data_IF_642810913901
#
_entry.id   IF_642810913901
#
_cell.length_a   1.000
_cell.length_b   1.000
_cell.length_c   1.000
_cell.angle_alpha   90.00
_cell.angle_beta   90.00
_cell.angle_gamma   90.00
#
_symmetry.space_group_name_H-M   'P 1'
#
loop_
_entity.id
_entity.type
_entity.pdbx_description
1 polymer ?
#
# COMPACT_ATOMS: atom_id res chain seq x y z
N UNK A 1 62.99 27.11 64.81
CA UNK A 1 62.77 27.71 63.55
C UNK A 1 61.43 26.35 62.64
N UNK A 2 60.65 26.99 62.76
CA UNK A 2 59.48 25.82 62.47
C UNK A 2 59.47 26.17 60.45
N UNK A 3 59.62 25.16 59.83
CA UNK A 3 59.29 24.41 59.03
C UNK A 3 57.96 24.77 57.87
N UNK A 4 57.28 25.56 57.74
CA UNK A 4 56.02 25.50 56.80
C UNK A 4 55.71 24.52 55.53
N UNK A 5 55.58 23.25 55.52
CA UNK A 5 55.12 22.69 54.39
C UNK A 5 53.21 23.22 54.12
N UNK A 6 53.80 23.46 52.83
CA UNK A 6 53.07 23.81 51.87
C UNK A 6 51.99 22.54 51.68
N UNK A 7 50.64 22.48 52.12
CA UNK A 7 49.51 21.57 51.40
C UNK A 7 49.06 21.97 50.45
N UNK A 8 48.98 21.61 49.28
CA UNK A 8 48.70 22.19 48.33
C UNK A 8 47.19 21.31 47.83
N UNK A 9 46.13 21.65 48.21
CA UNK A 9 44.52 20.99 48.28
C UNK A 9 44.51 21.16 46.32
N UNK A 10 44.46 19.59 45.83
CA UNK A 10 43.84 19.57 44.73
C UNK A 10 42.24 19.59 44.74
N UNK A 11 41.44 20.80 44.21
CA UNK A 11 40.29 20.53 44.24
C UNK A 11 39.70 19.91 42.97
N UNK A 12 39.74 18.80 42.69
CA UNK A 12 39.28 17.83 41.38
C UNK A 12 37.87 18.09 41.52
N UNK A 13 37.73 18.74 40.51
CA UNK A 13 36.65 19.15 39.65
C UNK A 13 36.25 18.12 38.98
N UNK A 14 35.32 17.13 39.30
CA UNK A 14 34.49 15.92 39.11
C UNK A 14 33.20 17.05 38.55
N UNK A 15 33.43 17.07 37.38
CA UNK A 15 32.93 17.33 35.79
C UNK A 15 31.74 15.97 35.98
N UNK A 16 30.35 15.79 36.79
CA UNK A 16 29.46 14.52 36.50
C UNK A 16 28.93 14.95 34.90
N UNK A 17 29.37 14.57 34.09
CA UNK A 17 28.75 14.37 32.55
C UNK A 17 27.47 13.28 32.88
N UNK A 18 26.41 14.20 33.41
CA UNK A 18 25.08 13.65 33.07
C UNK A 18 24.60 13.28 30.97
N UNK A 19 25.11 12.17 31.30
CA UNK A 19 25.08 11.63 29.53
C UNK A 19 23.74 11.44 29.33
N UNK A 20 22.62 12.52 29.13
CA UNK A 20 21.36 12.09 28.85
C UNK A 20 21.31 11.52 27.71
N UNK A 21 21.27 10.03 27.71
CA UNK A 21 20.83 8.99 26.78
C UNK A 21 19.53 9.58 26.32
N UNK A 22 19.38 10.67 25.87
CA UNK A 22 17.53 10.51 24.52
C UNK A 22 17.89 9.32 24.02
N UNK A 23 16.50 8.17 24.59
CA UNK A 23 16.40 6.99 24.06
C UNK A 23 15.36 7.82 23.11
N UNK A 24 15.93 7.87 22.12
CA UNK A 24 15.21 7.83 20.83
C UNK A 24 14.13 6.73 20.98
N UNK A 25 12.70 6.82 21.59
CA UNK A 25 12.09 6.19 21.10
C UNK A 25 11.21 6.19 19.85
N UNK A 26 11.79 5.18 19.29
CA UNK A 26 11.35 4.90 17.86
C UNK A 26 10.02 5.27 17.42
N UNK A 27 9.81 6.14 17.21
CA UNK A 27 8.19 6.71 16.48
C UNK A 27 7.41 5.58 16.10
N UNK A 28 6.39 4.94 16.73
CA UNK A 28 6.21 4.01 16.40
C UNK A 28 5.56 4.33 14.38
N UNK A 29 5.56 3.46 13.98
CA UNK A 29 5.59 3.67 12.58
C UNK A 29 3.83 3.87 11.78
N UNK A 30 3.18 4.26 11.32
CA UNK A 30 2.20 5.00 10.14
C UNK A 30 1.75 3.32 9.81
N UNK A 31 0.75 3.13 10.67
CA UNK A 31 0.37 1.96 10.23
C UNK A 31 -1.01 1.70 9.78
N UNK A 32 -0.81 0.92 8.23
CA UNK A 32 -1.95 0.94 7.15
C UNK A 32 -2.48 -0.77 7.00
N UNK A 33 -3.97 -0.53 7.18
CA UNK A 33 -3.85 -1.55 6.64
C UNK A 33 -4.92 -2.19 5.10
N UNK A 34 -4.83 -3.09 4.59
CA UNK A 34 -5.61 -3.45 3.22
C UNK A 34 -6.16 -4.82 2.99
N UNK A 35 -7.14 -4.55 2.04
CA UNK A 35 -8.52 -5.30 2.38
C UNK A 35 -7.58 -6.83 1.39
N UNK A 36 -6.66 -6.56 0.75
CA UNK A 36 -5.79 -7.38 0.19
C UNK A 36 -4.54 -7.49 0.09
N UNK A 37 -4.06 -8.54 -0.61
CA UNK A 37 -2.51 -8.58 -0.91
C UNK A 37 -1.98 -7.90 -2.13
N UNK A 38 -2.51 -7.79 -3.39
CA UNK A 38 -2.05 -6.86 -4.32
C UNK A 38 -2.04 -4.99 -3.92
N UNK A 39 -3.20 -4.81 -3.14
CA UNK A 39 -3.40 -3.80 -2.38
C UNK A 39 -1.79 -3.21 -1.47
N UNK A 40 -1.66 -4.35 -0.45
CA UNK A 40 -0.32 -4.17 0.08
C UNK A 40 0.79 -4.13 -0.50
N UNK A 41 1.22 -5.31 -1.33
CA UNK A 41 2.00 -4.71 -2.27
C UNK A 41 2.88 -3.37 -2.69
N UNK A 42 1.36 -2.92 -3.37
CA UNK A 42 1.56 -1.55 -4.19
C UNK A 42 1.77 -0.49 -2.76
N UNK A 43 0.90 -0.69 -1.53
CA UNK A 43 1.14 0.08 -0.60
C UNK A 43 2.98 0.25 -0.28
N UNK A 44 3.19 -0.88 0.26
CA UNK A 44 4.65 -1.52 0.68
C UNK A 44 5.75 -0.80 0.15
N UNK A 45 5.47 -0.62 -1.96
CA UNK A 45 6.26 0.02 -2.54
C UNK A 45 6.33 1.44 -2.26
N UNK A 46 5.09 2.29 -2.26
CA UNK A 46 5.00 3.37 -1.71
C UNK A 46 6.03 3.88 -0.27
N UNK A 47 5.15 3.07 0.37
CA UNK A 47 5.60 3.26 1.91
C UNK A 47 7.31 3.17 1.98
N UNK A 48 8.09 2.26 1.49
CA UNK A 48 9.42 1.70 1.93
C UNK A 48 8.87 1.59 3.61
N UNK A 49 10.33 1.74 4.40
CA UNK A 49 10.14 1.93 6.15
C UNK A 49 9.65 2.55 6.17
N UNK A 50 8.88 3.96 6.15
CA UNK A 50 8.15 4.72 6.56
C UNK A 50 7.29 4.52 7.19
N UNK A 51 6.33 3.66 6.53
CA UNK A 51 5.04 3.22 7.41
C UNK A 51 4.86 1.47 7.37
N UNK A 52 3.98 0.68 8.19
CA UNK A 52 3.54 -0.18 8.44
C UNK A 52 2.82 -1.02 7.69
N UNK A 53 2.71 -1.61 6.18
CA UNK A 53 1.63 -2.03 5.76
C UNK A 53 1.59 -3.69 6.04
N UNK A 54 0.15 -3.89 6.54
CA UNK A 54 -0.34 -5.59 6.30
C UNK A 54 -1.86 -5.82 5.67
N UNK A 55 -2.21 -6.48 5.06
CA UNK A 55 -3.26 -7.00 4.63
C UNK A 55 -4.19 -7.89 5.80
N UNK A 56 -5.54 -7.72 5.09
CA UNK A 56 -6.21 -8.01 6.11
C UNK A 56 -6.39 -10.03 5.88
N UNK A 57 -6.77 -9.72 4.02
CA UNK A 57 -6.74 -11.34 3.80
C UNK A 57 -5.01 -12.08 3.91
N UNK A 58 -5.37 -13.53 3.41
CA UNK A 58 -3.36 -13.64 3.41
C UNK A 58 -3.77 -13.88 1.97
N UNK A 59 -2.76 -14.58 1.61
CA UNK A 59 -1.80 -14.70 0.44
C UNK A 59 -2.85 -16.39 -0.03
N UNK A 60 -3.07 -16.03 -1.53
CA UNK A 60 -3.99 -16.76 -1.90
C UNK A 60 -5.61 -16.64 -1.74
N UNK A 61 -5.85 -16.29 -0.60
CA UNK A 61 -7.38 -16.31 -0.01
C UNK A 61 -8.28 -15.36 -1.24
N UNK A 62 -9.58 -16.22 -1.30
CA UNK A 62 -10.94 -15.93 -1.94
C UNK A 62 -10.48 -14.52 -1.85
N UNK A 63 -11.09 -13.61 -2.37
CA UNK A 63 -11.01 -12.00 -1.82
C UNK A 63 -12.66 -11.35 -1.80
N UNK A 64 -13.46 -12.38 -2.85
CA UNK A 64 -14.59 -11.38 -2.82
C UNK A 64 -15.75 -12.25 -1.60
N UNK A 65 -15.47 -13.30 -1.05
CA UNK A 65 -16.32 -13.96 -0.63
C UNK A 65 -15.32 -14.25 1.16
N UNK A 66 -14.50 -13.43 0.94
CA UNK A 66 -13.04 -13.64 2.45
C UNK A 66 -14.17 -13.60 3.96
N UNK A 67 -14.09 -14.66 4.60
CA UNK A 67 -14.52 -14.26 5.57
C UNK A 67 -13.36 -14.28 7.05
N UNK A 68 -13.26 -12.69 7.66
CA UNK A 68 -12.91 -12.08 8.58
C UNK A 68 -12.51 -12.95 9.65
N UNK A 69 -11.57 -13.55 9.83
CA UNK A 69 -11.12 -14.25 11.53
C UNK A 69 -10.84 -13.08 12.70
N UNK A 70 -10.95 -13.50 13.81
CA UNK A 70 -10.52 -12.86 15.40
C UNK A 70 -9.17 -12.18 14.94
N UNK A 71 -8.57 -12.78 14.28
CA UNK A 71 -6.98 -12.56 14.55
C UNK A 71 -6.74 -11.91 13.19
N UNK A 72 -7.64 -11.60 12.23
CA UNK A 72 -7.65 -10.55 11.49
C UNK A 72 -7.88 -9.38 11.62
N UNK A 73 -8.82 -8.95 12.66
CA UNK A 73 -9.41 -8.10 13.79
C UNK A 73 -8.03 -7.58 14.04
N UNK A 74 -7.67 -8.58 15.11
CA UNK A 74 -7.05 -8.33 16.31
C UNK A 74 -5.21 -7.54 15.03
N UNK A 75 -4.92 -7.84 14.02
CA UNK A 75 -4.24 -7.63 13.46
C UNK A 75 -4.39 -6.02 12.91
N UNK A 76 -5.36 -6.07 12.68
CA UNK A 76 -6.34 -4.58 12.13
C UNK A 76 -5.94 -3.40 12.92
N UNK A 77 -5.76 -4.19 14.68
CA UNK A 77 -5.95 -3.47 15.50
C UNK A 77 -4.81 -2.62 15.30
N UNK A 78 -5.15 -0.59 16.02
CA UNK A 78 -4.06 0.53 15.84
C UNK A 78 -4.13 0.83 14.08
N UNK A 79 -4.92 0.32 13.52
CA UNK A 79 -4.30 0.97 11.77
C UNK A 79 -5.07 2.02 12.13
N UNK A 80 -4.32 3.55 11.23
CA UNK A 80 -4.29 4.69 10.86
C UNK A 80 -4.76 5.36 9.83
N UNK A 81 -5.07 4.09 8.63
CA UNK A 81 -5.48 4.19 7.54
C UNK A 81 -5.88 3.18 6.99
N UNK A 82 -7.29 2.36 6.14
CA UNK A 82 -7.26 1.57 5.46
C UNK A 82 -7.14 1.76 3.79
N UNK A 83 -6.83 0.80 3.34
CA UNK A 83 -6.76 0.73 1.75
C UNK A 83 -7.61 -0.03 0.91
N UNK A 84 -8.98 0.41 0.51
CA UNK A 84 -9.81 -0.87 -0.05
C UNK A 84 -9.79 -0.61 -1.96
N UNK A 85 -10.35 -1.93 -2.56
CA UNK A 85 -10.60 -1.61 -3.90
C UNK A 85 -11.51 -0.87 -3.93
N UNK A 86 -13.04 -1.26 -3.31
CA UNK A 86 -13.91 -0.47 -3.66
C UNK A 86 -14.78 -1.43 -5.08
N UNK A 87 -15.64 -0.67 -5.71
CA UNK A 87 -16.23 -1.40 -7.23
C UNK A 87 -17.16 -2.67 -6.63
N UNK A 88 -17.67 -2.64 -5.53
CA UNK A 88 -17.90 -3.96 -4.93
C UNK A 88 -17.04 -5.50 -4.66
N UNK A 89 -15.85 -5.43 -4.75
CA UNK A 89 -15.15 -6.40 -4.58
C UNK A 89 -15.09 -6.64 -2.98
N UNK A 90 -15.08 -6.29 -2.02
CA UNK A 90 -14.59 -6.57 -0.71
C UNK A 90 -16.23 -6.59 -0.07
N UNK A 91 -17.53 -6.83 -0.30
CA UNK A 91 -18.70 -6.92 0.11
C UNK A 91 -18.70 -6.85 1.61
N UNK A 92 -17.42 -7.99 2.33
CA UNK A 92 -17.51 -8.66 3.63
C UNK A 92 -16.58 -7.34 4.15
N UNK A 93 -16.04 -6.46 3.99
CA UNK A 93 -15.10 -5.32 4.15
C UNK A 93 -16.13 -4.64 5.26
N UNK A 94 -17.39 -4.32 4.95
CA UNK A 94 -18.32 -3.61 5.81
C UNK A 94 -18.45 -3.92 7.48
N UNK A 95 -18.47 -5.39 7.63
CA UNK A 95 -18.54 -5.76 8.86
C UNK A 95 -17.49 -6.22 9.48
N UNK A 96 -16.76 -6.29 9.20
CA UNK A 96 -15.35 -5.89 9.24
C UNK A 96 -14.69 -4.72 9.83
N UNK A 97 -15.09 -3.70 9.01
CA UNK A 97 -15.29 -2.32 9.40
C UNK A 97 -15.65 -1.55 10.51
N UNK A 98 -16.57 -2.18 10.77
CA UNK A 98 -17.60 -1.99 12.30
C UNK A 98 -16.56 -2.09 13.53
N UNK A 99 -15.24 -2.90 13.23
CA UNK A 99 -14.52 -3.42 14.35
C UNK A 99 -13.36 -2.58 15.19
N UNK A 100 -13.36 -1.37 13.47
CA UNK A 100 -12.41 -0.54 13.56
C UNK A 100 -12.73 1.59 13.57
N UNK A 101 -12.79 1.35 14.70
CA UNK A 101 -13.21 2.73 15.58
C UNK A 101 -12.62 3.67 14.65
N UNK A 102 -13.31 4.35 13.43
CA UNK A 102 -13.17 5.59 12.93
C UNK A 102 -11.78 5.40 11.96
N UNK A 103 -11.75 4.67 11.87
CA UNK A 103 -10.13 5.23 10.83
C UNK A 103 -10.44 4.83 9.61
N UNK A 104 -9.83 6.00 8.84
CA UNK A 104 -10.16 6.17 7.86
C UNK A 104 -10.01 5.00 6.47
N UNK A 105 -10.59 5.36 6.08
CA UNK A 105 -11.03 4.38 4.49
C UNK A 105 -11.01 5.11 3.43
N UNK A 106 -9.72 4.58 2.36
CA UNK A 106 -9.37 5.26 0.97
C UNK A 106 -9.73 4.28 0.20
N UNK A 107 -10.54 4.69 -1.18
CA UNK A 107 -10.78 3.84 -1.95
C UNK A 107 -9.89 4.11 -3.22
N UNK A 108 -8.97 2.96 -3.52
CA UNK A 108 -7.52 2.97 -4.49
C UNK A 108 -7.72 3.14 -5.86
N UNK A 109 -8.97 2.67 -6.14
CA UNK A 109 -9.76 2.61 -7.74
C UNK A 109 -10.15 3.67 -8.27
N UNK A 110 -10.27 4.78 -6.94
CA UNK A 110 -10.93 6.32 -7.22
C UNK A 110 -10.05 6.80 -8.67
N UNK A 111 -11.21 7.33 -9.56
CA UNK A 111 -10.22 7.77 -10.85
C UNK A 111 -10.20 6.72 -12.20
N UNK A 112 -10.17 5.26 -11.87
CA UNK A 112 -10.31 4.50 -12.51
C UNK A 112 -11.81 4.67 -13.78
N UNK A 113 -11.31 4.74 -14.84
CA UNK A 113 -12.84 4.41 -15.81
C UNK A 113 -13.19 2.98 -15.87
N UNK A 114 -14.02 2.12 -15.12
CA UNK A 114 -14.91 1.16 -15.20
C UNK A 114 -14.75 0.28 -16.49
N UNK A 115 -14.80 -0.71 -16.56
CA UNK A 115 -15.02 -1.85 -17.02
C UNK A 115 -16.27 -2.54 -17.03
N UNK A 116 -17.50 -2.64 -17.85
CA UNK A 116 -18.49 -3.17 -17.64
C UNK A 116 -18.45 -5.03 -17.61
N UNK A 117 -19.20 -5.41 -16.62
CA UNK A 117 -19.30 -7.14 -16.55
C UNK A 117 -20.57 -7.43 -17.76
N UNK A 118 -20.11 -8.11 -18.40
CA UNK A 118 -20.79 -8.33 -19.76
C UNK A 118 -21.43 -9.42 -19.55
N UNK A 119 -21.93 -9.98 -19.12
CA UNK A 119 -22.82 -11.50 -18.42
C UNK A 119 -22.44 -11.80 -17.07
N UNK A 120 -23.77 -12.69 -16.92
CA UNK A 120 -23.95 -13.50 -15.69
C UNK A 120 -24.61 -12.77 -14.47
N UNK A 121 -24.47 -13.04 -13.17
CA UNK A 121 -25.18 -12.35 -12.27
C UNK A 121 -24.85 -10.84 -11.72
N UNK A 122 -23.94 -10.27 -12.16
CA UNK A 122 -23.33 -8.98 -12.22
C UNK A 122 -23.29 -8.19 -13.67
N UNK A 123 -23.92 -8.74 -14.35
CA UNK A 123 -24.07 -8.03 -15.32
C UNK A 123 -24.31 -6.72 -15.31
N UNK A 124 -23.55 -5.66 -16.44
CA UNK A 124 -23.97 -4.57 -16.45
C UNK A 124 -23.69 -3.42 -14.50
N UNK A 125 -22.67 -4.39 -13.60
CA UNK A 125 -22.21 -3.52 -12.96
C UNK A 125 -20.46 -3.57 -13.32
N UNK A 126 -20.19 -2.62 -12.59
CA UNK A 126 -18.32 -2.28 -12.69
C UNK A 126 -17.50 -3.59 -12.38
N UNK A 127 -16.71 -3.96 -13.36
CA UNK A 127 -15.73 -4.63 -12.96
C UNK A 127 -14.56 -4.57 -11.60
N UNK A 128 -14.48 -5.23 -10.45
CA UNK A 128 -13.72 -4.84 -9.72
C UNK A 128 -11.99 -5.13 -10.01
N UNK A 129 -11.79 -5.70 -11.12
CA UNK A 129 -10.66 -6.38 -11.32
C UNK A 129 -9.82 -5.12 -11.53
N UNK A 130 -9.69 -3.78 -11.45
CA UNK A 130 -9.28 -2.55 -12.11
C UNK A 130 -7.37 -2.98 -11.82
N UNK A 131 -7.14 -3.47 -10.83
CA UNK A 131 -5.90 -3.85 -10.83
C UNK A 131 -5.38 -4.21 -11.88
N UNK A 132 -6.10 -5.50 -12.54
CA UNK A 132 -5.24 -5.46 -13.32
C UNK A 132 -4.82 -5.38 -14.68
N UNK A 133 -5.61 -4.44 -14.91
CA UNK A 133 -4.51 -3.02 -16.18
C UNK A 133 -2.98 -2.23 -15.06
N UNK A 134 -2.29 -2.13 -15.96
CA UNK A 134 -1.09 -1.44 -15.81
C UNK A 134 -1.10 -0.18 -15.46
N UNK A 135 -2.17 0.54 -16.53
CA UNK A 135 -2.44 1.72 -16.71
C UNK A 135 -3.37 2.35 -15.67
N UNK A 136 -4.22 1.59 -15.03
CA UNK A 136 -4.90 1.70 -13.71
C UNK A 136 -3.93 1.45 -12.76
N UNK A 137 -2.89 0.65 -12.62
CA UNK A 137 -2.25 0.69 -11.15
C UNK A 137 -1.16 1.40 -11.41
N UNK A 138 -1.14 2.39 -12.03
CA UNK A 138 -0.48 3.96 -11.76
C UNK A 138 -1.46 4.87 -11.27
N UNK A 139 -2.40 4.61 -11.30
CA UNK A 139 -3.58 5.09 -10.76
C UNK A 139 -3.69 5.13 -9.17
N UNK A 140 -3.93 3.77 -8.83
CA UNK A 140 -3.96 3.49 -8.18
C UNK A 140 -2.57 3.47 -6.80
N UNK A 141 -1.09 3.51 -7.12
CA UNK A 141 -0.13 4.34 -6.86
C UNK A 141 -0.50 5.56 -6.50
N UNK A 142 -0.81 6.35 -7.35
CA UNK A 142 -1.09 7.58 -7.20
C UNK A 142 -2.35 7.75 -5.65
N UNK A 143 -3.17 7.41 -5.45
CA UNK A 143 -3.97 7.12 -4.51
C UNK A 143 -4.06 6.88 -3.46
N UNK A 144 -2.93 5.45 -3.12
CA UNK A 144 -2.17 5.53 -2.11
C UNK A 144 -0.95 6.00 -2.00
N UNK A 145 0.15 7.01 -2.40
CA UNK A 145 0.87 7.89 -2.17
C UNK A 145 0.01 9.32 -1.47
N UNK A 146 -1.09 10.05 -2.13
CA UNK A 146 -1.83 10.86 -2.00
C UNK A 146 -2.49 10.64 -0.66
N UNK A 147 -3.22 9.69 0.02
CA UNK A 147 -3.73 9.01 1.28
C UNK A 147 -2.40 9.03 2.18
N UNK A 148 -1.59 8.45 1.98
CA UNK A 148 -0.24 8.43 2.53
C UNK A 148 0.54 10.13 3.48
N UNK A 149 0.38 11.24 2.31
CA UNK A 149 0.83 12.40 2.44
C UNK A 149 0.38 13.00 3.41
N UNK A 150 -1.81 12.34 2.87
CA UNK A 150 -2.46 13.30 3.95
C UNK A 150 -2.60 12.68 4.95
N UNK A 151 -2.53 11.74 5.84
CA UNK A 151 -2.34 11.09 6.70
C UNK A 151 -0.96 10.94 7.81
N UNK A 152 -0.03 10.96 6.84
CA UNK A 152 1.39 10.55 7.85
C UNK A 152 2.21 11.75 6.84
N UNK A 153 1.62 13.18 6.73
CA UNK A 153 2.53 14.02 6.39
C UNK A 153 3.96 14.10 6.56
N UNK A 154 4.81 13.63 7.56
CA UNK A 154 5.86 14.24 7.81
C UNK A 154 6.85 13.03 7.02
N UNK A 155 6.37 12.22 6.07
CA UNK A 155 6.99 11.02 5.58
C UNK A 155 6.64 11.53 4.12
N UNK A 156 5.64 12.88 3.91
CA UNK A 156 5.34 12.82 2.62
C UNK A 156 6.40 12.73 1.36
N UNK A 157 7.56 13.17 1.38
CA UNK A 157 8.68 13.27 0.37
C UNK A 157 9.35 12.25 0.24
N UNK A 158 9.35 10.89 0.87
CA UNK A 158 8.92 9.28 1.05
C UNK A 158 8.36 8.83 0.11
N UNK A 159 7.48 8.91 0.50
CA UNK A 159 6.05 8.22 -0.16
C UNK A 159 6.17 9.13 -1.72
N UNK A 160 6.11 10.45 -1.73
CA UNK A 160 6.42 10.84 -3.48
C UNK A 160 7.61 10.50 -4.18
N UNK A 161 8.76 10.35 -3.58
CA UNK A 161 10.02 9.71 -4.03
C UNK A 161 9.90 8.31 -4.56
N UNK A 162 9.20 6.91 -3.51
CA UNK A 162 9.08 5.74 -3.71
C UNK A 162 7.86 5.87 -4.96
N UNK A 163 6.73 6.65 -4.86
CA UNK A 163 5.49 6.41 -5.56
C UNK A 163 6.03 6.90 -7.13
N UNK A 164 7.04 7.66 -7.56
CA UNK A 164 7.09 8.21 -8.67
C UNK A 164 8.30 7.07 -8.91
N UNK A 165 9.41 6.28 -7.99
CA UNK A 165 10.17 5.18 -8.43
C UNK A 165 9.09 4.20 -9.05
N UNK A 166 8.51 3.79 -8.30
CA UNK A 166 7.56 2.30 -8.58
C UNK A 166 6.69 2.56 -9.86
N UNK A 167 5.91 3.88 -10.28
CA UNK A 167 5.56 4.03 -11.45
C UNK A 167 6.60 4.14 -12.56
N UNK A 168 7.94 4.76 -12.20
CA UNK A 168 8.70 4.37 -13.16
C UNK A 168 9.09 2.82 -13.49
N UNK A 169 9.11 2.45 -12.46
CA UNK A 169 9.63 0.78 -12.61
C UNK A 169 8.02 -0.06 -13.83
N UNK A 170 7.07 0.34 -13.02
CA UNK A 170 5.77 -0.18 -13.78
C UNK A 170 5.39 -0.06 -15.47
N UNK A 171 6.06 1.38 -15.75
CA UNK A 171 5.77 1.70 -17.15
C UNK A 171 7.07 0.97 -17.87
N UNK A 172 8.42 1.31 -17.25
CA UNK A 172 9.19 0.71 -18.43
C UNK A 172 9.60 -0.88 -18.21
N UNK A 173 9.13 -1.89 -17.14
CA UNK A 173 8.96 -2.98 -17.28
C UNK A 173 7.94 -3.77 -18.17
N UNK A 174 6.66 -3.01 -18.57
CA UNK A 174 5.80 -3.28 -19.45
C UNK A 174 5.76 -2.94 -20.53
N UNK A 175 6.67 -1.62 -21.45
CA UNK A 175 6.77 -1.08 -22.58
C UNK A 175 7.33 -2.12 -23.16
N UNK A 176 8.48 -2.64 -23.23
CA UNK A 176 8.78 -4.09 -24.27
C UNK A 176 7.78 -5.12 -24.46
N UNK A 177 7.24 -5.39 -23.73
CA UNK A 177 5.97 -5.89 -23.63
C UNK A 177 4.80 -5.95 -24.28
N UNK A 178 4.24 -4.39 -24.05
CA UNK A 178 3.04 -3.61 -24.94
C UNK A 178 3.72 -3.53 -26.06
N UNK A 179 5.03 -3.56 -26.99
CA UNK A 179 5.34 -3.66 -28.02
C UNK A 179 5.53 -5.20 -28.58
N UNK A 180 5.71 -6.19 -27.86
CA UNK A 180 5.86 -7.43 -28.44
C UNK A 180 4.14 -7.72 -28.34
N UNK A 181 3.42 -6.93 -27.84
CA UNK A 181 1.87 -7.72 -27.81
C UNK A 181 1.26 -6.77 -29.16
N UNK A 182 1.99 -5.62 -29.26
CA UNK A 182 1.40 -5.02 -30.45
C UNK A 182 1.40 -5.42 -31.69
N UNK A 183 2.97 -6.29 -31.97
CA UNK A 183 3.34 -6.78 -33.37
C UNK A 183 3.15 -8.03 -33.38
N UNK A 184 1.79 -8.66 -32.59
CA UNK A 184 0.91 -9.61 -32.90
C UNK A 184 0.39 -9.08 -34.07
N UNK A 185 0.00 -10.48 -35.43
CA UNK A 185 -1.53 -10.73 -36.02
C UNK A 185 -2.66 -10.09 -34.99
N UNK A 186 -3.45 -9.56 -35.49
CA UNK A 186 -4.82 -9.29 -35.24
C UNK A 186 -5.78 -10.63 -34.70
N UNK A 187 -5.45 -11.64 -35.82
CA UNK A 187 -5.85 -13.05 -35.55
C UNK A 187 -4.94 -13.89 -34.49
N UNK A 188 -3.95 -13.17 -33.96
CA UNK A 188 -3.72 -13.96 -32.49
C UNK A 188 -3.30 -12.85 -31.46
N UNK A 189 -4.45 -12.00 -31.30
CA UNK A 189 -5.19 -10.98 -30.38
C UNK A 189 -5.95 -11.53 -29.75
N UNK A 190 -5.70 -12.84 -29.13
CA UNK A 190 -6.90 -13.55 -28.09
C UNK A 190 -6.50 -13.72 -27.31
N UNK A 191 -7.20 -13.60 -26.20
CA UNK A 191 -6.75 -13.90 -24.80
C UNK A 191 -8.11 -14.67 -24.05
N UNK A 192 -7.73 -15.99 -23.69
CA UNK A 192 -8.60 -16.99 -23.15
C UNK A 192 -8.44 -17.08 -21.69
N UNK A 193 -9.44 -16.56 -20.65
CA UNK A 193 -9.47 -16.76 -19.18
C UNK A 193 -10.71 -17.78 -18.68
N UNK A 194 -10.36 -18.00 -17.50
CA UNK A 194 -11.50 -18.42 -17.10
C UNK A 194 -12.27 -18.23 -16.67
N UNK A 195 -12.22 -16.39 -16.12
CA UNK A 195 -13.00 -15.75 -15.14
C UNK A 195 -12.92 -14.17 -16.00
N UNK A 196 -13.84 -13.30 -15.96
CA UNK A 196 -13.73 -12.13 -16.15
C UNK A 196 -12.74 -11.06 -15.42
N UNK A 197 -11.95 -11.45 -14.67
CA UNK A 197 -10.84 -10.70 -13.99
C UNK A 197 -9.63 -9.77 -14.66
N UNK A 198 -9.55 -10.19 -16.04
CA UNK A 198 -8.46 -9.81 -17.59
C UNK A 198 -9.20 -8.56 -18.42
N UNK A 199 -9.91 -7.93 -18.00
CA UNK A 199 -11.26 -7.54 -19.16
C UNK A 199 -10.48 -6.18 -18.85
N UNK A 200 -10.00 -5.62 -18.37
CA UNK A 200 -9.20 -4.51 -18.26
C UNK A 200 -7.52 -4.26 -18.83
N UNK A 201 -6.83 -5.51 -18.71
CA UNK A 201 -5.84 -6.01 -19.39
C UNK A 201 -6.36 -6.21 -20.61
N UNK A 202 -6.58 -7.02 -21.23
CA UNK A 202 -7.36 -6.91 -22.54
C UNK A 202 -7.40 -5.34 -22.99
N UNK A 203 -8.30 -4.98 -22.89
CA UNK A 203 -8.86 -3.91 -23.03
C UNK A 203 -7.09 -2.74 -23.01
N UNK A 204 -6.28 -2.95 -22.56
CA UNK A 204 -4.97 -1.85 -22.22
C UNK A 204 -3.95 -2.52 -23.47
N UNK A 205 -4.16 -4.04 -23.54
CA UNK A 205 -3.11 -4.25 -24.89
C UNK A 205 -3.48 -4.88 -26.00
N UNK A 206 -4.61 -4.21 -26.42
CA UNK A 206 -5.61 -4.42 -27.49
C UNK A 206 -5.93 -5.81 -27.73
N UNK A 207 -6.18 -7.05 -26.97
CA UNK A 207 -6.51 -8.43 -26.79
C UNK A 207 -7.98 -8.33 -26.92
N UNK A 208 -8.62 -9.12 -27.82
CA UNK A 208 -9.83 -9.90 -28.22
C UNK A 208 -9.90 -11.06 -26.55
N UNK A 209 -11.03 -10.92 -25.94
CA UNK A 209 -11.50 -11.89 -24.89
C UNK A 209 -12.87 -12.43 -25.12
#
# INVERSE_FOLDING_TARGET
>A
MLSIKKVTMLLGCLVLTCSIAFQASAAEKFKVITTFTIIADMAKNVAGDAAEVSSITKPGAEIHEYQPTPGDIKRAQGAQLILANGMNLELWFQRFYQHLNGVPEVIVSSGVTPVGITEGPYEGKPNPHAWMSPDNALIYVDNIRDAFIKYDPANSQTYQRNADTYKAKITQTLAPLRKQIAELPENQRWMVTSEGAFSYLARDLGLKE
#
